data_IF_623102015656
#
_entry.id   IF_623102015656
#
_cell.length_a   1.000
_cell.length_b   1.000
_cell.length_c   1.000
_cell.angle_alpha   90.00
_cell.angle_beta   90.00
_cell.angle_gamma   90.00
#
_symmetry.space_group_name_H-M   'P 1'
#
loop_
_entity.id
_entity.type
_entity.pdbx_description
1 polymer ?
#
# COMPACT_ATOMS: atom_id res chain seq x y z
N UNK A 1 -11.84 17.75 13.89
CA UNK A 1 -11.62 16.16 13.98
C UNK A 1 -12.45 15.49 14.76
N UNK A 2 -13.15 14.49 14.75
CA UNK A 2 -13.87 12.93 15.27
C UNK A 2 -13.30 11.79 15.13
N UNK A 3 -12.69 11.26 16.67
CA UNK A 3 -11.91 9.96 16.40
C UNK A 3 -12.49 9.04 17.27
N UNK A 4 -12.09 7.81 17.36
CA UNK A 4 -12.52 6.60 18.18
C UNK A 4 -14.36 6.06 18.22
N UNK A 5 -14.86 6.84 16.27
CA UNK A 5 -16.11 5.98 15.88
C UNK A 5 -15.76 5.89 14.68
N UNK A 6 -16.10 4.35 13.97
CA UNK A 6 -16.21 3.55 13.11
C UNK A 6 -17.39 4.36 12.22
N UNK A 7 -17.83 3.92 10.95
CA UNK A 7 -18.52 4.41 9.82
C UNK A 7 -19.22 2.94 9.75
N UNK A 8 -20.37 2.77 10.28
CA UNK A 8 -21.33 1.40 10.00
C UNK A 8 -22.37 1.72 9.10
N UNK A 9 -22.26 2.87 8.51
CA UNK A 9 -24.00 3.02 7.05
C UNK A 9 -23.21 3.98 6.52
N UNK A 10 -23.25 3.93 4.86
CA UNK A 10 -23.13 5.06 4.15
C UNK A 10 -24.25 5.05 3.53
N UNK A 11 -24.68 6.29 2.93
CA UNK A 11 -25.66 5.96 1.96
C UNK A 11 -25.67 7.66 1.41
N UNK A 12 -25.62 7.72 -0.35
CA UNK A 12 -25.88 8.55 -1.06
C UNK A 12 -26.65 8.94 -1.89
N UNK A 13 -27.09 10.52 -2.46
CA UNK A 13 -28.29 10.50 -3.47
C UNK A 13 -28.01 11.64 -3.99
N UNK A 14 -28.79 12.42 -4.95
CA UNK A 14 -28.44 13.40 -6.00
C UNK A 14 -28.07 14.57 -4.79
N UNK A 15 -28.28 15.38 -3.72
CA UNK A 15 -28.50 16.20 -3.09
C UNK A 15 -27.38 16.00 -1.82
N UNK A 16 -26.79 15.14 -1.14
CA UNK A 16 -25.59 14.53 0.13
C UNK A 16 -25.55 13.29 0.27
N UNK A 17 -24.75 13.28 0.88
CA UNK A 17 -23.79 12.00 1.52
C UNK A 17 -24.27 11.79 2.74
N UNK A 18 -24.68 10.61 3.55
CA UNK A 18 -25.23 10.65 4.46
C UNK A 18 -24.27 9.33 5.43
N UNK A 19 -24.24 9.57 6.55
CA UNK A 19 -22.77 8.33 7.01
C UNK A 19 -23.85 8.38 8.71
N UNK A 20 -23.68 7.19 9.04
CA UNK A 20 -24.00 6.66 10.22
C UNK A 20 -23.27 6.07 11.35
N UNK A 21 -22.48 6.72 11.97
CA UNK A 21 -21.07 5.90 13.10
C UNK A 21 -21.76 5.13 13.99
N UNK A 22 -20.73 4.76 14.47
CA UNK A 22 -21.07 3.50 15.66
C UNK A 22 -21.81 3.84 16.91
N UNK A 23 -21.82 4.98 17.52
CA UNK A 23 -22.52 5.70 18.47
C UNK A 23 -24.18 5.92 17.77
N UNK A 24 -24.72 5.91 16.45
CA UNK A 24 -26.03 6.03 16.14
C UNK A 24 -26.07 7.78 15.76
N UNK A 25 -24.65 8.22 15.88
CA UNK A 25 -24.94 10.16 15.30
C UNK A 25 -24.68 9.58 13.64
N UNK A 26 -25.75 10.91 13.02
CA UNK A 26 -25.99 10.81 11.49
C UNK A 26 -25.20 11.87 11.14
N UNK A 27 -24.20 11.71 10.14
CA UNK A 27 -23.53 13.12 9.21
C UNK A 27 -23.83 13.26 8.12
N UNK A 28 -24.07 14.77 8.04
CA UNK A 28 -24.75 14.93 5.88
C UNK A 28 -23.64 15.58 6.09
N UNK A 29 -23.37 15.52 4.96
CA UNK A 29 -22.37 16.67 3.40
C UNK A 29 -22.71 16.29 1.89
N UNK A 30 -22.15 17.55 1.35
CA UNK A 30 -22.39 17.14 0.06
C UNK A 30 -21.70 16.46 -0.29
N UNK A 31 -20.01 15.93 -0.30
CA UNK A 31 -19.51 14.87 -0.51
C UNK A 31 -19.28 14.19 0.21
N UNK A 32 -18.59 13.24 0.17
CA UNK A 32 -18.09 11.79 1.40
C UNK A 32 -17.07 11.46 0.61
N UNK A 33 -15.72 11.72 1.46
CA UNK A 33 -13.83 10.43 0.80
C UNK A 33 -14.45 10.04 1.48
N UNK A 34 -13.54 8.66 0.86
CA UNK A 34 -13.18 7.32 1.51
C UNK A 34 -11.80 7.44 1.80
N UNK A 35 -11.72 7.06 2.95
CA UNK A 35 -9.98 7.04 2.81
C UNK A 35 -9.34 5.75 4.17
N UNK A 36 -10.25 4.56 4.09
CA UNK A 36 -10.87 3.86 4.85
C UNK A 36 -10.25 2.70 4.82
N UNK A 37 -8.61 2.23 3.82
CA UNK A 37 -8.31 1.32 3.68
C UNK A 37 -8.42 0.54 2.43
N UNK A 38 -7.41 -0.85 2.72
CA UNK A 38 -7.86 -1.70 1.53
C UNK A 38 -8.80 -2.42 1.57
N UNK A 39 -9.56 -2.43 2.69
CA UNK A 39 -10.35 -3.14 2.94
C UNK A 39 -11.87 -2.66 3.27
N UNK A 40 -12.03 -0.99 2.85
CA UNK A 40 -12.74 -0.29 2.94
C UNK A 40 -14.22 -0.69 3.45
N UNK A 41 -14.65 -0.22 4.21
CA UNK A 41 -16.30 -0.77 4.20
C UNK A 41 -17.06 0.29 3.97
N UNK A 42 -16.64 1.89 3.32
CA UNK A 42 -17.39 2.53 2.68
C UNK A 42 -17.53 2.07 1.49
N UNK A 43 -16.48 2.32 0.72
CA UNK A 43 -16.23 1.39 -0.48
C UNK A 43 -17.42 0.29 -1.02
N UNK A 44 -17.50 -0.67 -0.36
CA UNK A 44 -18.15 -1.53 -0.13
C UNK A 44 -19.69 -0.87 -0.75
N UNK A 45 -20.26 -0.30 0.77
CA UNK A 45 -21.31 0.36 0.42
C UNK A 45 -21.68 1.20 -0.08
N UNK A 46 -20.62 1.71 -0.83
CA UNK A 46 -20.89 2.69 -2.52
C UNK A 46 -21.01 2.09 -3.45
N UNK A 47 -20.93 0.52 -3.46
CA UNK A 47 -21.53 -0.21 -4.45
C UNK A 47 -19.86 -0.95 -5.50
N UNK A 48 -18.82 -0.18 -5.11
CA UNK A 48 -17.89 0.05 -5.75
C UNK A 48 -16.99 -1.27 -5.53
N UNK A 49 -16.98 -1.99 -6.76
CA UNK A 49 -16.01 -3.37 -6.61
C UNK A 49 -14.45 -3.13 -6.72
N UNK A 50 -13.87 -4.06 -6.78
CA UNK A 50 -12.23 -4.10 -6.66
C UNK A 50 -12.07 -5.72 -7.35
N UNK A 51 -10.63 -5.28 -7.81
CA UNK A 51 -9.87 -6.24 -8.36
C UNK A 51 -9.06 -6.45 -6.89
N UNK A 52 -8.75 -7.32 -6.33
CA UNK A 52 -8.44 -7.69 -5.17
C UNK A 52 -6.92 -8.96 -5.41
N UNK A 53 -6.11 -9.17 -4.61
CA UNK A 53 -4.84 -9.77 -4.85
C UNK A 53 -4.37 -10.20 -3.50
N UNK A 54 -4.58 -11.01 -3.07
CA UNK A 54 -3.92 -12.48 -1.95
C UNK A 54 -2.62 -12.48 -2.07
N UNK A 55 -1.62 -11.85 -1.85
CA UNK A 55 0.09 -12.50 -1.99
C UNK A 55 0.42 -13.60 -1.01
N UNK A 56 -0.80 -14.21 -0.32
CA UNK A 56 -0.19 -14.99 0.49
C UNK A 56 0.72 -14.94 1.70
N UNK A 57 1.17 -13.55 2.25
CA UNK A 57 2.02 -13.65 2.67
C UNK A 57 1.80 -12.18 3.45
N UNK A 58 2.34 -12.35 5.16
CA UNK A 58 2.20 -11.38 6.12
C UNK A 58 3.06 -10.54 6.34
N UNK A 59 2.52 -9.19 6.36
CA UNK A 59 4.19 -8.03 6.51
C UNK A 59 3.86 -8.19 8.05
N UNK A 60 5.36 -7.80 8.18
CA UNK A 60 5.32 -7.45 9.92
C UNK A 60 6.05 -6.37 10.30
N UNK A 61 5.61 -5.17 10.81
CA UNK A 61 6.77 -4.12 10.92
C UNK A 61 6.65 -3.58 12.54
N UNK A 62 8.07 -3.43 13.08
CA UNK A 62 8.66 -3.03 14.07
C UNK A 62 9.81 -2.25 14.33
N UNK A 63 10.29 -1.82 15.59
CA UNK A 63 11.33 -0.94 15.62
C UNK A 63 12.51 -1.23 16.33
N UNK A 64 13.51 -1.65 15.86
CA UNK A 64 14.66 -2.28 16.72
C UNK A 64 15.64 -1.11 16.68
N UNK A 65 16.33 -1.60 17.88
CA UNK A 65 17.73 -1.11 18.26
C UNK A 65 18.56 -1.53 18.39
N UNK A 66 19.85 -1.13 18.29
CA UNK A 66 20.96 -2.13 17.40
C UNK A 66 22.85 -1.29 17.92
N UNK A 67 23.49 -2.44 18.47
CA UNK A 67 24.96 -1.63 18.54
C UNK A 67 25.41 -0.86 17.58
N UNK A 68 25.13 -1.60 16.19
CA UNK A 68 26.46 -1.22 15.42
C UNK A 68 25.62 0.07 14.52
N UNK A 69 25.98 1.02 14.43
CA UNK A 69 25.20 2.33 13.19
C UNK A 69 24.95 1.98 11.84
N UNK A 70 23.58 1.46 11.40
CA UNK A 70 23.35 1.96 10.27
C UNK A 70 24.27 2.63 9.40
N UNK A 71 24.41 3.41 9.46
CA UNK A 71 25.14 4.10 8.56
C UNK A 71 24.51 4.89 7.61
N UNK A 72 23.28 5.33 7.86
CA UNK A 72 21.90 5.97 6.71
C UNK A 72 21.51 4.79 5.74
N UNK A 73 22.12 3.53 5.51
CA UNK A 73 21.79 2.39 4.73
C UNK A 73 20.18 1.57 5.28
N UNK A 74 19.50 1.99 3.84
CA UNK A 74 18.43 0.74 4.07
C UNK A 74 18.72 -0.99 3.33
N UNK A 75 18.52 -1.47 3.84
CA UNK A 75 19.19 -3.04 3.87
C UNK A 75 18.24 -3.50 3.80
N UNK A 76 17.83 -4.36 2.20
CA UNK A 76 16.93 -5.90 1.87
C UNK A 76 17.57 -6.72 2.21
N UNK A 77 17.28 -8.03 2.59
CA UNK A 77 17.55 -9.64 2.70
C UNK A 77 16.40 -10.07 1.86
N UNK A 78 16.80 -11.04 1.38
CA UNK A 78 15.97 -12.06 0.86
C UNK A 78 16.72 -13.36 1.28
N UNK A 79 15.61 -14.07 1.84
CA UNK A 79 15.98 -15.12 2.52
C UNK A 79 14.69 -16.56 1.93
N UNK A 80 14.93 -17.49 2.17
CA UNK A 80 14.01 -18.76 1.30
C UNK A 80 12.69 -18.57 2.46
N UNK A 81 11.59 -18.06 1.53
CA UNK A 81 10.10 -18.04 1.86
C UNK A 81 9.89 -16.65 3.34
N UNK A 82 10.64 -15.84 2.91
CA UNK A 82 10.86 -14.77 3.58
C UNK A 82 12.11 -13.03 3.24
N UNK A 83 11.26 -12.24 3.43
CA UNK A 83 12.37 -10.84 3.07
C UNK A 83 12.34 -10.31 4.40
N UNK A 84 13.53 -9.73 4.60
CA UNK A 84 13.92 -8.59 6.00
C UNK A 84 14.21 -7.31 4.89
N UNK A 85 13.78 -6.20 5.03
CA UNK A 85 13.81 -4.76 5.29
C UNK A 85 14.01 -4.22 6.44
N UNK A 86 15.46 -3.34 6.67
CA UNK A 86 16.30 -2.51 7.57
C UNK A 86 15.74 -0.99 6.85
N UNK A 87 14.78 -0.28 7.40
CA UNK A 87 14.94 1.09 7.16
C UNK A 87 15.54 2.12 8.46
N UNK A 88 16.52 2.87 8.37
CA UNK A 88 16.75 3.67 9.26
C UNK A 88 16.25 4.66 9.78
N UNK A 89 15.89 5.31 11.14
CA UNK A 89 15.36 6.00 11.65
C UNK A 89 16.13 7.01 12.90
N UNK A 90 17.68 6.29 12.41
CA UNK A 90 17.97 6.98 13.57
C UNK A 90 19.80 6.62 13.07
N UNK A 91 21.13 6.49 14.02
CA UNK A 91 22.22 5.95 13.64
C UNK A 91 22.54 4.06 14.29
N UNK A 92 21.66 4.41 15.23
CA UNK A 92 21.41 2.86 16.06
C UNK A 92 19.62 2.54 16.01
N UNK A 93 19.20 3.07 15.42
CA UNK A 93 17.57 2.57 14.93
C UNK A 93 16.84 2.01 13.97
N UNK A 94 16.14 1.09 13.70
CA UNK A 94 15.40 0.84 12.46
C UNK A 94 14.13 0.42 12.54
N UNK A 95 13.13 0.70 11.64
CA UNK A 95 12.11 0.30 11.26
C UNK A 95 11.95 -1.35 10.44
N UNK A 96 12.13 -2.13 11.17
CA UNK A 96 12.13 -3.53 10.20
C UNK A 96 11.15 -3.75 9.84
N UNK A 97 10.54 -4.40 8.67
CA UNK A 97 9.97 -5.03 7.91
C UNK A 97 10.01 -6.36 7.24
N UNK A 98 9.42 -7.61 7.81
CA UNK A 98 9.34 -8.71 7.80
C UNK A 98 8.33 -9.43 6.53
N UNK A 99 8.82 -9.97 6.00
CA UNK A 99 7.48 -10.39 4.66
C UNK A 99 7.81 -12.18 5.13
N UNK A 100 6.89 -13.14 5.46
CA UNK A 100 6.62 -14.17 5.31
C UNK A 100 5.48 -14.87 4.84
N UNK A 101 5.46 -15.78 4.60
CA UNK A 101 4.58 -16.67 3.95
C UNK A 101 3.36 -17.11 5.14
N UNK A 102 2.07 -16.47 4.96
CA UNK A 102 1.07 -16.58 6.06
C UNK A 102 0.74 -17.63 6.89
N UNK A 103 1.05 -18.92 6.03
CA UNK A 103 1.03 -19.80 7.20
C UNK A 103 2.20 -20.07 8.20
N UNK A 104 3.42 -19.38 8.14
CA UNK A 104 4.49 -19.88 8.80
C UNK A 104 4.43 -18.17 9.60
N UNK A 105 2.95 -16.83 9.75
CA UNK A 105 3.35 -16.08 10.63
C UNK A 105 3.61 -16.22 11.61
N UNK A 106 2.75 -17.10 12.11
CA UNK A 106 3.05 -17.38 13.83
C UNK A 106 4.43 -17.98 14.46
N UNK A 107 5.23 -18.30 13.43
CA UNK A 107 6.30 -18.53 13.90
C UNK A 107 7.25 -17.18 14.30
N UNK A 108 6.60 -15.99 13.73
CA UNK A 108 7.39 -14.73 14.32
C UNK A 108 6.59 -14.33 15.21
N UNK A 109 5.53 -14.12 15.23
CA UNK A 109 4.15 -13.67 15.81
C UNK A 109 4.33 -13.91 17.41
N UNK A 110 4.47 -14.84 17.13
CA UNK A 110 4.44 -15.73 18.51
C UNK A 110 6.04 -16.09 19.39
N UNK A 111 6.92 -14.93 19.14
CA UNK A 111 7.91 -14.87 19.98
C UNK A 111 8.11 -13.81 20.48
N UNK A 112 8.66 -14.13 21.72
CA UNK A 112 8.74 -12.83 22.77
C UNK A 112 9.99 -11.67 22.00
N UNK A 113 9.59 -10.44 22.64
CA UNK A 113 10.70 -9.25 22.23
C UNK A 113 12.46 -10.15 21.97
N UNK A 114 12.53 -10.20 23.16
CA UNK A 114 14.12 -11.02 22.97
C UNK A 114 14.57 -11.70 22.37
N UNK A 115 13.20 -12.95 22.31
CA UNK A 115 13.75 -14.05 21.31
C UNK A 115 13.37 -13.28 19.65
N UNK A 116 12.54 -12.31 19.58
CA UNK A 116 12.93 -11.78 18.10
C UNK A 116 13.76 -10.70 17.69
N UNK A 117 14.57 -10.07 18.72
CA UNK A 117 15.65 -9.53 18.43
C UNK A 117 16.69 -10.58 18.36
N UNK A 118 17.18 -11.45 18.73
CA UNK A 118 17.78 -12.99 18.87
C UNK A 118 17.85 -13.70 17.29
N UNK A 119 16.17 -13.94 17.04
CA UNK A 119 15.99 -13.85 15.32
C UNK A 119 16.55 -12.99 14.58
N UNK A 120 16.46 -12.02 14.75
CA UNK A 120 16.59 -10.70 13.77
C UNK A 120 18.27 -10.45 13.70
N UNK A 121 19.59 -10.60 14.49
CA UNK A 121 20.91 -10.67 14.66
C UNK A 121 21.04 -11.93 13.93
N UNK A 122 20.39 -12.85 14.60
CA UNK A 122 20.71 -14.73 13.86
C UNK A 122 20.43 -14.12 11.90
N UNK A 123 19.31 -13.61 11.90
CA UNK A 123 18.85 -13.45 10.55
C UNK A 123 20.12 -12.30 9.32
N UNK A 124 20.88 -11.70 10.40
CA UNK A 124 22.01 -10.38 9.82
C UNK A 124 22.71 -10.92 9.82
N UNK A 125 22.85 -11.97 10.49
CA UNK A 125 24.36 -12.60 10.38
C UNK A 125 25.13 -11.51 11.46
N UNK A 126 24.68 -11.27 12.70
CA UNK A 126 25.37 -10.44 13.65
C UNK A 126 25.65 -9.08 13.36
N UNK A 127 25.59 -8.61 12.02
CA UNK A 127 26.23 -7.51 11.20
C UNK A 127 25.54 -6.12 12.13
N UNK A 128 24.43 -5.68 12.65
CA UNK A 128 24.31 -5.13 13.32
C UNK A 128 24.29 -4.83 14.78
N UNK A 129 25.12 -5.60 15.09
CA UNK A 129 25.45 -6.57 16.74
C UNK A 129 24.16 -6.65 17.50
N UNK A 130 24.16 -6.47 18.56
CA UNK A 130 23.30 -6.64 19.70
C UNK A 130 22.00 -6.33 19.16
N UNK A 131 20.77 -6.82 18.79
CA UNK A 131 19.25 -6.21 18.51
C UNK A 131 18.24 -6.21 19.57
N UNK A 132 17.48 -5.25 19.69
CA UNK A 132 16.47 -5.79 20.84
C UNK A 132 15.29 -4.45 20.02
N UNK A 133 14.04 -5.01 20.25
CA UNK A 133 12.74 -5.09 19.50
C UNK A 133 12.59 -3.63 20.66
N UNK A 134 11.68 -2.52 20.36
CA UNK A 134 11.71 -1.27 21.39
C UNK A 134 10.16 -1.31 20.54
N UNK A 135 9.55 -1.60 19.94
CA UNK A 135 8.06 -1.26 20.05
C UNK A 135 7.27 -2.65 20.21
N UNK A 136 5.58 -2.15 19.69
CA UNK A 136 4.96 -3.08 19.01
C UNK A 136 5.17 -3.89 17.91
N UNK A 137 4.83 -5.05 17.58
CA UNK A 137 5.00 -6.26 16.75
C UNK A 137 3.42 -5.51 15.72
N UNK A 138 3.33 -5.42 14.62
CA UNK A 138 1.94 -4.87 14.23
C UNK A 138 2.60 -5.79 12.57
N UNK A 139 1.00 -6.44 12.31
CA UNK A 139 0.88 -7.80 11.19
C UNK A 139 -0.08 -7.09 10.39
N UNK A 140 0.16 -7.14 9.04
CA UNK A 140 -0.95 -7.11 8.14
C UNK A 140 -0.90 -7.97 6.93
N UNK A 141 -1.86 -8.88 6.46
CA UNK A 141 -2.31 -9.45 5.09
C UNK A 141 -1.21 -8.44 4.25
N UNK A 142 -0.80 -9.31 3.74
CA UNK A 142 -0.53 -8.87 2.12
C UNK A 142 -1.22 -8.67 1.14
N UNK A 143 -2.43 -7.53 0.60
CA UNK A 143 -2.82 -8.15 -0.17
C UNK A 143 -2.86 -6.09 -1.56
N UNK A 144 -3.30 -6.67 -2.65
CA UNK A 144 -3.13 -5.50 -3.34
C UNK A 144 -4.45 -5.64 -3.61
N UNK A 145 -5.01 -3.77 -3.56
CA UNK A 145 -6.54 -3.76 -4.11
C UNK A 145 -6.19 -2.67 -5.21
N UNK A 146 -7.16 -2.57 -6.09
CA UNK A 146 -7.56 -1.63 -7.18
C UNK A 146 -8.89 -1.47 -7.01
N UNK A 147 -9.29 -0.44 -6.84
CA UNK A 147 -11.19 -0.34 -7.05
C UNK A 147 -11.93 0.16 -9.04
N UNK A 148 -12.36 -0.35 -9.24
CA UNK A 148 -12.67 -0.53 -10.51
C UNK A 148 -13.24 1.10 -10.96
N UNK A 149 -13.58 1.63 -10.04
CA UNK A 149 -14.11 3.11 -9.89
C UNK A 149 -13.53 3.90 -8.77
N UNK A 150 -13.13 5.20 -8.95
CA UNK A 150 -12.64 5.97 -7.75
C UNK A 150 -13.67 6.74 -7.56
N UNK A 151 -14.32 7.06 -8.31
CA UNK A 151 -16.24 7.45 -7.71
C UNK A 151 -17.44 6.83 -7.82
N UNK A 152 -18.33 7.67 -6.95
CA UNK A 152 -19.32 7.19 -6.71
C UNK A 152 -20.57 8.44 -6.83
N UNK A 153 -21.93 8.23 -6.43
CA UNK A 153 -22.94 9.66 -6.42
C UNK A 153 -22.17 10.33 -5.17
N UNK A 154 -21.69 11.65 -5.26
CA UNK A 154 -21.08 12.12 -4.10
C UNK A 154 -20.25 11.79 -3.71
N UNK A 155 -19.17 10.81 -4.05
CA UNK A 155 -18.23 10.56 -3.61
C UNK A 155 -17.22 9.63 -4.41
N UNK A 156 -16.05 9.85 -3.62
CA UNK A 156 -14.89 9.92 -4.26
C UNK A 156 -13.96 8.85 -2.91
N UNK A 157 -13.21 8.12 -4.03
CA UNK A 157 -11.67 6.84 -2.69
C UNK A 157 -10.22 7.67 -2.60
N UNK A 158 -9.97 7.55 -2.13
CA UNK A 158 -8.30 7.92 -1.96
C UNK A 158 -7.84 6.93 -1.15
N UNK A 159 -6.20 6.92 -1.27
CA UNK A 159 -5.24 6.53 -0.51
C UNK A 159 -5.57 4.77 -0.65
N UNK A 160 -5.43 4.03 0.09
CA UNK A 160 -5.74 2.73 0.20
C UNK A 160 -6.58 1.97 0.05
N UNK A 161 -7.80 3.24 0.12
CA UNK A 161 -9.19 2.69 -0.28
C UNK A 161 -9.53 2.65 -2.27
N UNK A 162 -8.70 3.53 -2.69
CA UNK A 162 -9.03 2.95 -3.87
C UNK A 162 -8.14 2.29 -4.50
N UNK A 163 -5.89 2.28 -4.12
CA UNK A 163 -5.62 1.93 -4.83
C UNK A 163 -4.53 0.90 -3.42
N UNK A 164 -4.64 -0.16 -3.08
CA UNK A 164 -3.68 -0.58 -2.34
C UNK A 164 -2.13 -1.38 -3.00
N UNK A 165 -1.10 -1.02 -2.85
CA UNK A 165 -0.15 -1.75 -3.55
C UNK A 165 0.59 -3.11 -2.82
N UNK A 166 1.33 -3.76 -3.76
CA UNK A 166 2.25 -4.18 -2.77
C UNK A 166 3.61 -3.59 -2.64
N UNK A 167 4.14 -3.46 -1.02
CA UNK A 167 5.32 -2.64 -0.67
C UNK A 167 6.40 -2.55 -1.03
N UNK A 168 6.96 -4.08 -2.13
CA UNK A 168 7.94 -3.46 -3.22
C UNK A 168 8.15 -2.65 -3.56
N UNK A 169 7.03 -1.88 -4.35
CA UNK A 169 7.30 -1.05 -5.14
C UNK A 169 7.40 0.11 -4.64
N UNK A 170 7.65 0.63 -2.52
CA UNK A 170 7.38 1.43 -2.11
C UNK A 170 6.41 2.95 -3.08
N UNK A 171 5.72 2.70 -3.54
CA UNK A 171 4.91 3.75 -3.82
C UNK A 171 3.45 3.67 -3.63
N UNK A 172 2.57 2.64 -2.88
CA UNK A 172 1.59 3.10 -2.50
C UNK A 172 1.22 4.44 -1.37
N UNK A 173 2.04 4.79 -0.64
CA UNK A 173 1.77 6.10 0.02
C UNK A 173 1.95 7.37 -1.07
N UNK A 174 2.68 7.41 -1.46
CA UNK A 174 2.91 8.14 -2.67
C UNK A 174 1.37 8.32 -3.51
N UNK A 175 0.86 7.15 -4.01
CA UNK A 175 -0.62 7.29 -4.96
C UNK A 175 -1.36 8.04 -4.05
N UNK A 176 -1.39 7.60 -2.30
CA UNK A 176 -2.41 8.09 -2.03
C UNK A 176 -2.22 9.49 -1.95
N UNK A 177 -0.84 10.00 -1.62
CA UNK A 177 -0.82 11.47 -1.92
C UNK A 177 -1.18 12.16 -3.10
N UNK A 178 -0.85 11.72 -4.29
CA UNK A 178 -0.88 12.20 -5.57
C UNK A 178 -2.68 11.63 -5.40
N UNK A 179 -3.57 10.86 -5.74
CA UNK A 179 -4.70 10.93 -5.51
C UNK A 179 -5.59 11.94 -4.69
N UNK A 180 -5.09 12.41 -3.45
CA UNK A 180 -5.45 13.53 -2.25
C UNK A 180 -5.30 14.68 -3.30
N UNK A 181 -4.09 15.01 -3.82
CA UNK A 181 -3.66 15.93 -4.37
C UNK A 181 -4.72 16.89 -5.29
N UNK A 182 -4.79 15.39 -6.30
CA UNK A 182 -5.44 15.82 -7.40
C UNK A 182 -6.57 16.06 -7.06
N UNK A 183 -7.62 14.89 -5.93
CA UNK A 183 -8.72 15.63 -5.94
C UNK A 183 -8.97 17.21 -5.55
N UNK A 184 -7.78 17.35 -4.56
CA UNK A 184 -8.35 18.69 -4.18
C UNK A 184 -8.32 19.51 -5.12
N UNK A 185 -6.95 18.97 -5.95
CA UNK A 185 -6.96 20.54 -7.43
C UNK A 185 -8.35 20.82 -7.86
N UNK A 186 -8.67 19.15 -8.54
CA UNK A 186 -10.31 19.20 -9.28
C UNK A 186 -11.40 19.92 -8.48
N UNK A 187 -11.56 19.87 -6.73
CA UNK A 187 -12.40 20.43 -6.15
C UNK A 187 -12.67 21.78 -6.30
N UNK A 188 -11.22 22.37 -5.87
CA UNK A 188 -10.91 23.75 -6.16
C UNK A 188 -11.42 24.59 -7.33
N UNK A 189 -10.78 23.77 -8.47
CA UNK A 189 -11.21 24.13 -9.73
C UNK A 189 -12.68 24.27 -9.92
N UNK A 190 -13.14 23.95 -9.50
CA UNK A 190 -14.81 23.39 -9.63
C UNK A 190 -15.58 24.61 -9.06
N UNK A 191 -15.09 24.74 -7.62
CA UNK A 191 -15.47 25.39 -6.79
C UNK A 191 -15.47 27.13 -7.27
N UNK A 192 -14.18 27.47 -7.93
CA UNK A 192 -13.91 28.68 -8.35
C UNK A 192 -14.81 28.58 -9.89
N UNK A 193 -14.61 28.00 -10.52
CA UNK A 193 -16.00 27.84 -11.60
C UNK A 193 -17.45 27.89 -11.15
N UNK A 194 -17.74 27.82 -10.23
CA UNK A 194 -19.12 28.11 -9.18
C UNK A 194 -20.12 26.54 -10.05
N UNK A 195 -19.42 25.69 -9.81
CA UNK A 195 -19.46 24.58 -10.70
C UNK A 195 -19.99 23.22 -9.36
N UNK A 196 -20.79 22.41 -9.05
CA UNK A 196 -21.44 21.59 -7.73
C UNK A 196 -19.71 20.79 -7.76
N UNK A 197 -18.82 20.81 -6.89
CA UNK A 197 -17.64 20.27 -6.83
C UNK A 197 -18.18 18.79 -6.57
N UNK A 198 -19.08 18.48 -6.04
CA UNK A 198 -19.53 16.74 -5.63
C UNK A 198 -20.19 16.40 -6.81
N UNK A 199 -20.62 17.15 -8.07
CA UNK A 199 -21.39 16.01 -9.04
C UNK A 199 -20.65 15.17 -9.80
N UNK A 200 -20.96 14.17 -10.22
CA UNK A 200 -20.24 13.45 -11.22
C UNK A 200 -19.43 13.74 -12.13
N UNK A 201 -19.94 14.56 -12.98
CA UNK A 201 -19.02 15.28 -13.96
C UNK A 201 -17.67 15.82 -13.21
N UNK A 202 -17.86 16.39 -12.23
CA UNK A 202 -16.37 16.74 -11.77
C UNK A 202 -15.51 15.78 -11.00
N UNK A 203 -16.30 14.59 -10.47
CA UNK A 203 -15.63 13.55 -9.61
C UNK A 203 -15.19 12.61 -10.79
N UNK A 204 -15.48 12.42 -12.22
CA UNK A 204 -14.74 11.89 -13.41
C UNK A 204 -13.89 12.55 -13.63
N UNK A 205 -13.40 13.84 -13.30
CA UNK A 205 -12.20 14.38 -13.84
C UNK A 205 -11.05 13.93 -12.61
N UNK A 206 -11.32 13.71 -11.37
CA UNK A 206 -10.48 13.01 -10.55
C UNK A 206 -10.28 11.77 -10.97
N UNK A 207 -10.79 10.83 -10.92
CA UNK A 207 -10.91 9.71 -11.80
C UNK A 207 -10.50 9.42 -13.14
N UNK A 208 -10.26 10.33 -14.24
CA UNK A 208 -9.88 10.13 -15.26
C UNK A 208 -7.49 10.68 -15.34
N UNK A 209 -8.12 11.37 -14.38
CA UNK A 209 -6.32 11.96 -13.94
C UNK A 209 -5.70 11.18 -13.22
N UNK A 210 -6.44 10.41 -12.28
CA UNK A 210 -5.88 9.73 -11.19
C UNK A 210 -5.66 8.32 -12.18
N UNK A 211 -6.84 7.57 -12.36
CA UNK A 211 -7.20 6.04 -12.14
C UNK A 211 -5.83 5.26 -13.11
N UNK A 212 -5.94 6.14 -14.68
CA UNK A 212 -4.85 5.26 -15.75
C UNK A 212 -3.53 5.11 -15.18
N UNK A 213 -2.12 5.83 -14.06
CA UNK A 213 -1.14 6.02 -13.76
C UNK A 213 -1.90 5.05 -12.59
N UNK A 214 -2.64 4.94 -11.95
CA UNK A 214 -2.83 3.50 -11.30
C UNK A 214 -2.56 2.09 -11.43
N UNK A 215 -3.40 2.16 -12.75
CA UNK A 215 -3.70 0.93 -13.47
C UNK A 215 -2.44 0.12 -13.92
N UNK A 216 -1.96 1.00 -14.70
CA UNK A 216 -0.33 0.71 -15.48
C UNK A 216 0.53 0.33 -14.06
N UNK A 217 0.81 0.68 -13.09
CA UNK A 217 1.63 0.12 -11.96
C UNK A 217 1.03 -0.98 -11.52
N UNK A 218 -0.28 -0.70 -11.26
CA UNK A 218 -1.09 -1.79 -10.21
C UNK A 218 -1.32 -3.36 -10.97
N UNK A 219 -1.40 -3.76 -11.92
CA UNK A 219 -1.24 -4.63 -12.93
C UNK A 219 0.35 -4.86 -13.65
N UNK A 220 0.86 -4.28 -13.87
CA UNK A 220 2.61 -4.14 -14.06
C UNK A 220 3.04 -4.95 -12.57
N UNK A 221 3.10 -3.90 -11.57
CA UNK A 221 3.55 -4.82 -10.25
C UNK A 221 2.85 -6.33 -10.63
N UNK A 222 1.77 -6.45 -10.01
CA UNK A 222 0.94 -7.76 -10.55
C UNK A 222 1.30 -9.03 -11.45
N UNK A 223 1.70 -8.80 -12.54
CA UNK A 223 2.35 -9.07 -13.04
C UNK A 223 3.74 -9.60 -13.24
N UNK A 224 4.47 -9.04 -12.88
CA UNK A 224 5.80 -9.16 -12.47
C UNK A 224 5.86 -10.11 -11.12
N UNK A 225 4.93 -9.81 -9.99
CA UNK A 225 5.36 -10.47 -8.76
C UNK A 225 4.69 -12.05 -9.14
N UNK A 226 3.07 -12.07 -10.06
CA UNK A 226 3.06 -13.30 -10.75
C UNK A 226 3.60 -13.85 -11.26
N UNK A 227 4.64 -13.31 -12.12
CA UNK A 227 5.74 -14.16 -13.38
C UNK A 227 6.92 -14.36 -12.48
N UNK A 228 7.29 -14.30 -11.30
CA UNK A 228 8.08 -14.16 -10.06
C UNK A 228 7.96 -15.52 -9.35
N UNK A 229 6.80 -15.52 -8.90
CA UNK A 229 6.17 -16.51 -8.32
C UNK A 229 5.69 -17.61 -8.52
N UNK A 230 5.54 -17.54 -9.64
CA UNK A 230 4.74 -19.17 -10.38
C UNK A 230 5.95 -19.72 -10.48
N UNK A 231 5.86 -20.97 -9.94
CA UNK A 231 6.60 -21.91 -10.14
C UNK A 231 6.82 -23.20 -10.78
N UNK A 232 5.35 -22.80 -12.18
CA UNK A 232 4.98 -23.71 -13.33
C UNK A 232 6.10 -23.35 -14.61
N UNK A 233 6.28 -25.00 -14.98
CA UNK A 233 7.86 -24.58 -16.35
C UNK A 233 7.62 -23.80 -17.42
N UNK A 234 6.41 -23.31 -17.74
CA UNK A 234 6.20 -21.96 -18.81
C UNK A 234 6.71 -20.84 -18.15
N UNK A 235 6.42 -20.58 -17.12
CA UNK A 235 6.93 -19.70 -16.24
C UNK A 235 8.08 -19.13 -16.19
N UNK A 236 9.16 -19.96 -15.66
CA UNK A 236 10.61 -20.61 -15.72
C UNK A 236 10.97 -20.07 -17.14
N UNK A 237 10.77 -20.48 -18.06
CA UNK A 237 11.23 -20.22 -19.40
C UNK A 237 10.73 -18.67 -19.58
N UNK A 238 9.58 -17.99 -20.02
CA UNK A 238 9.83 -16.97 -20.10
C UNK A 238 10.31 -15.78 -19.06
N UNK A 239 10.52 -15.96 -17.46
CA UNK A 239 11.61 -15.31 -16.58
C UNK A 239 12.85 -15.44 -17.21
N UNK A 240 13.26 -16.59 -17.63
CA UNK A 240 14.89 -16.48 -18.39
C UNK A 240 14.73 -15.75 -19.75
N UNK A 241 14.02 -15.66 -20.07
CA UNK A 241 13.83 -14.82 -21.59
C UNK A 241 13.66 -13.15 -20.84
N UNK A 242 12.68 -12.44 -20.23
CA UNK A 242 12.66 -11.54 -19.69
C UNK A 242 14.20 -11.25 -19.44
N UNK A 243 14.98 -12.03 -18.22
CA UNK A 243 16.48 -11.38 -17.96
C UNK A 243 17.42 -11.73 -19.13
N UNK A 244 17.21 -12.43 -19.77
CA UNK A 244 17.97 -12.34 -21.20
C UNK A 244 17.33 -10.96 -22.04
N UNK A 245 16.51 -11.03 -22.13
CA UNK A 245 16.37 -9.44 -23.35
C UNK A 245 16.51 -8.29 -22.20
N UNK A 246 16.01 -8.14 -21.01
CA UNK A 246 16.32 -7.12 -20.16
C UNK A 246 18.18 -6.38 -19.98
N UNK A 247 18.58 -7.64 -20.14
CA UNK A 247 20.14 -7.60 -20.20
C UNK A 247 20.60 -7.02 -21.46
N UNK A 248 20.17 -7.13 -22.70
CA UNK A 248 19.89 -7.13 -23.71
C UNK A 248 19.81 -5.59 -24.31
N UNK A 249 19.07 -4.88 -23.79
CA UNK A 249 18.56 -3.48 -24.08
C UNK A 249 18.43 -2.50 -22.81
N UNK A 250 19.65 -1.72 -23.54
CA UNK A 250 20.12 -0.77 -22.54
C UNK A 250 18.49 0.69 -21.65
N UNK A 251 17.48 0.42 -22.83
CA UNK A 251 16.34 1.76 -22.06
C UNK A 251 15.53 1.18 -20.89
N UNK A 252 15.68 -0.51 -21.23
CA UNK A 252 14.78 -1.20 -19.87
C UNK A 252 15.51 -0.77 -18.23
N UNK A 253 17.02 -0.70 -18.62
CA UNK A 253 17.42 -0.13 -17.38
C UNK A 253 17.03 1.33 -17.07
N UNK A 254 17.03 1.95 -17.62
CA UNK A 254 17.51 3.58 -17.55
C UNK A 254 15.52 3.77 -16.88
N UNK A 255 14.14 2.99 -17.65
CA UNK A 255 12.81 3.09 -17.02
C UNK A 255 12.93 2.80 -15.57
N UNK A 256 13.29 1.53 -15.44
CA UNK A 256 12.95 1.00 -13.88
C UNK A 256 13.64 1.78 -13.28
N UNK A 257 15.01 2.00 -13.12
CA UNK A 257 15.54 3.12 -12.50
C UNK A 257 14.88 4.70 -12.43
N UNK A 258 14.25 5.12 -13.52
CA UNK A 258 13.49 6.33 -13.15
C UNK A 258 12.13 6.42 -12.46
N UNK A 259 11.61 5.11 -12.55
CA UNK A 259 10.00 4.52 -12.08
C UNK A 259 10.77 4.38 -10.64
N UNK A 260 11.72 4.26 -10.14
CA UNK A 260 11.54 3.80 -8.96
C UNK A 260 12.45 5.74 -8.37
N UNK A 261 13.19 6.33 -9.04
CA UNK A 261 13.45 7.32 -8.30
C UNK A 261 12.44 8.82 -8.55
N UNK A 262 11.55 8.37 -8.85
CA UNK A 262 10.13 9.59 -8.51
C UNK A 262 9.93 10.74 -9.67
N UNK A 263 10.20 10.86 -10.42
CA UNK A 263 10.09 11.55 -11.30
C UNK A 263 9.87 11.65 -12.87
#
# INVERSE_FOLDING_TARGET
>A
FQTGQGVVKVTTDAQKATVTLEDGRVLTAKMLIAADSRFSNTRRQLGISTDMHDFGRTVMVFRTEHTVPNNETATECFFYGRTLALLPLGDYMTNCVVTIDSHRADEILGLSREELGAEMMRMLSNRFGEMKVISDVHSYPLVGVHARSFVAERSALIGDASVGMHPVTAHGFNLGLAGADILATVINEAHARGEDFSSQAVLKRYERKHMPHTLFLFHGTNAIVKLFTNELPPARLLRSAVVRLSNNLPPVKFLISRQLTGF
#
